data_IF_850347388603
#
_entry.id   IF_850347388603
#
_cell.length_a   1.000
_cell.length_b   1.000
_cell.length_c   1.000
_cell.angle_alpha   90.00
_cell.angle_beta   90.00
_cell.angle_gamma   90.00
#
_symmetry.space_group_name_H-M   'P 1'
#
loop_
_entity.id
_entity.type
_entity.pdbx_description
1 polymer ?
#
# COMPACT_ATOMS: atom_id res chain seq x y z
N UNK A 1 45.06 23.93 24.66
CA UNK A 1 46.07 22.64 23.64
C UNK A 1 45.95 21.70 24.37
N UNK A 2 45.23 20.43 23.44
CA UNK A 2 45.69 19.06 23.05
C UNK A 2 46.63 18.25 23.99
N UNK A 3 45.99 17.37 24.26
CA UNK A 3 44.93 16.16 23.22
C UNK A 3 44.90 15.11 24.59
N UNK A 4 43.81 14.49 24.11
CA UNK A 4 43.93 13.28 24.45
C UNK A 4 42.43 12.09 23.52
N UNK A 5 43.63 10.95 23.07
CA UNK A 5 42.81 10.10 21.68
C UNK A 5 41.55 9.32 23.17
N UNK A 6 40.39 9.59 21.79
CA UNK A 6 39.64 8.34 22.20
C UNK A 6 40.12 7.61 20.48
N UNK A 7 40.55 6.67 21.12
CA UNK A 7 40.46 5.70 20.50
C UNK A 7 39.25 4.55 20.33
N UNK A 8 38.35 4.70 19.47
CA UNK A 8 37.33 4.28 19.39
C UNK A 8 37.53 2.48 19.20
N UNK A 9 37.50 1.80 19.96
CA UNK A 9 37.91 0.40 20.01
C UNK A 9 36.97 0.19 18.73
N UNK A 10 37.71 -0.65 17.74
CA UNK A 10 36.91 -1.26 15.90
C UNK A 10 36.21 -2.59 16.39
N UNK A 11 36.71 -3.23 17.86
CA UNK A 11 36.81 -4.61 18.11
C UNK A 11 35.11 -4.41 18.57
N UNK A 12 34.65 -3.07 19.34
CA UNK A 12 33.33 -3.54 19.74
C UNK A 12 32.27 -3.25 18.56
N UNK A 13 32.50 -2.13 17.99
CA UNK A 13 31.87 -1.81 16.60
C UNK A 13 31.72 -3.05 15.37
N UNK A 14 32.47 -4.12 16.34
CA UNK A 14 32.60 -5.64 15.27
C UNK A 14 31.26 -6.52 15.99
N UNK A 15 31.19 -6.37 17.09
CA UNK A 15 30.29 -7.58 17.36
C UNK A 15 28.77 -7.10 17.63
N UNK A 16 28.82 -5.70 17.74
CA UNK A 16 27.53 -5.19 17.06
C UNK A 16 26.62 -5.58 15.80
N UNK A 17 27.57 -5.79 14.64
CA UNK A 17 27.61 -6.00 13.88
C UNK A 17 26.85 -7.76 12.80
N UNK A 18 27.07 -8.37 13.59
CA UNK A 18 26.80 -9.71 13.56
C UNK A 18 25.35 -10.33 13.92
N UNK A 19 24.74 -9.24 14.81
CA UNK A 19 23.09 -9.14 15.07
C UNK A 19 22.65 -8.62 13.90
N UNK A 20 21.77 -9.49 13.12
CA UNK A 20 21.30 -8.60 11.56
C UNK A 20 19.90 -8.34 11.94
N UNK A 21 19.68 -7.90 13.60
CA UNK A 21 18.49 -7.00 13.91
C UNK A 21 18.18 -5.76 13.72
N UNK A 22 19.16 -4.65 13.39
CA UNK A 22 19.38 -3.21 13.50
C UNK A 22 18.77 -2.66 12.45
N UNK A 23 19.02 -3.31 10.96
CA UNK A 23 18.61 -2.81 9.41
C UNK A 23 17.80 -3.73 8.99
N UNK A 24 17.85 -4.91 9.28
CA UNK A 24 16.76 -5.98 9.19
C UNK A 24 16.04 -5.58 9.45
N UNK A 25 15.24 -5.28 10.32
CA UNK A 25 13.98 -5.34 10.48
C UNK A 25 12.70 -4.04 9.43
N UNK A 26 13.73 -3.19 8.68
CA UNK A 26 13.24 -2.16 8.05
C UNK A 26 12.97 -2.52 6.64
N UNK A 27 14.19 -3.38 6.26
CA UNK A 27 14.16 -4.03 4.91
C UNK A 27 13.82 -5.32 4.37
N UNK A 28 14.09 -6.21 5.61
CA UNK A 28 12.90 -7.18 6.27
C UNK A 28 11.42 -6.91 6.10
N UNK A 29 10.98 -5.54 6.10
CA UNK A 29 10.12 -5.23 6.44
C UNK A 29 9.11 -4.82 5.36
N UNK A 30 9.66 -3.99 4.80
CA UNK A 30 9.57 -3.53 3.02
C UNK A 30 9.07 -4.98 1.93
N UNK A 31 9.59 -5.38 2.62
CA UNK A 31 9.77 -7.12 2.19
C UNK A 31 8.36 -8.01 2.58
N UNK A 32 8.31 -7.95 3.77
CA UNK A 32 7.29 -8.92 3.72
C UNK A 32 5.63 -8.33 3.20
N UNK A 33 5.63 -7.31 2.80
CA UNK A 33 4.53 -6.39 1.98
C UNK A 33 4.46 -6.61 0.07
N UNK A 34 6.01 -6.69 -0.14
CA UNK A 34 5.82 -7.08 -1.36
C UNK A 34 5.42 -8.93 -1.33
N UNK A 35 6.16 -9.59 -0.64
CA UNK A 35 5.82 -11.35 -0.85
C UNK A 35 4.62 -11.08 -0.50
N UNK A 36 3.89 -10.72 0.11
CA UNK A 36 2.68 -11.07 0.24
C UNK A 36 1.45 -10.32 -0.57
N UNK A 37 1.99 -10.16 -2.04
CA UNK A 37 0.94 -9.47 -2.86
C UNK A 37 0.27 -10.62 -3.98
N UNK A 38 -0.34 -11.78 -3.14
CA UNK A 38 -1.20 -12.71 -3.55
C UNK A 38 -0.57 -14.42 -3.43
N UNK A 39 0.35 -14.48 -2.25
CA UNK A 39 1.13 -15.88 -2.54
C UNK A 39 -0.06 -16.81 -1.74
N UNK A 40 -1.12 -16.19 -0.58
CA UNK A 40 -1.94 -17.09 0.19
C UNK A 40 -3.23 -17.45 0.07
N UNK A 41 -3.60 -16.33 -0.83
CA UNK A 41 -5.33 -16.82 -1.54
C UNK A 41 -5.42 -17.77 -2.68
N UNK A 42 -4.58 -17.41 -3.75
CA UNK A 42 -4.33 -18.32 -4.58
C UNK A 42 -3.73 -20.15 -4.52
N UNK A 43 -2.93 -19.73 -3.71
CA UNK A 43 -2.17 -21.33 -3.93
C UNK A 43 -3.00 -22.06 -2.75
N UNK A 44 -4.38 -21.18 -1.95
CA UNK A 44 -5.06 -22.31 -1.14
C UNK A 44 -6.40 -22.45 -2.16
N UNK A 45 -6.97 -21.03 -3.04
CA UNK A 45 -7.72 -21.76 -3.75
C UNK A 45 -7.28 -22.82 -4.96
N UNK A 46 -5.75 -22.81 -5.47
CA UNK A 46 -5.91 -23.89 -6.34
C UNK A 46 -5.61 -24.78 -5.66
N UNK A 47 -4.62 -25.39 -4.35
CA UNK A 47 -4.78 -26.53 -3.92
C UNK A 47 -6.46 -27.20 -3.69
N UNK A 48 -7.49 -26.25 -3.35
CA UNK A 48 -8.92 -26.39 -3.45
C UNK A 48 -9.42 -26.92 -4.66
N UNK A 49 -8.78 -26.31 -5.44
CA UNK A 49 -9.67 -26.65 -7.24
C UNK A 49 -8.07 -27.96 -7.78
N UNK A 50 -7.44 -28.25 -7.34
CA UNK A 50 -6.40 -29.38 -7.35
C UNK A 50 -6.34 -30.49 -7.03
N UNK A 51 -7.66 -30.47 -5.39
CA UNK A 51 -8.72 -31.51 -4.63
C UNK A 51 -9.96 -31.91 -5.23
N UNK A 52 -10.19 -31.17 -6.34
CA UNK A 52 -11.46 -31.20 -7.61
C UNK A 52 -10.93 -32.18 -8.42
N UNK A 53 -10.39 -33.56 -8.42
CA UNK A 53 -10.91 -34.63 -9.61
C UNK A 53 -12.04 -35.36 -9.05
N UNK A 54 -12.86 -35.24 -9.69
CA UNK A 54 -14.04 -36.42 -9.19
C UNK A 54 -14.85 -35.94 -8.34
N UNK A 55 -15.94 -34.68 -8.45
CA UNK A 55 -17.25 -34.68 -8.11
C UNK A 55 -18.61 -34.57 -9.10
N UNK A 56 -19.46 -34.69 -8.35
CA UNK A 56 -20.52 -35.16 -8.92
C UNK A 56 -21.68 -33.36 -9.06
N UNK A 57 -21.95 -33.06 -10.17
CA UNK A 57 -22.68 -31.25 -10.62
C UNK A 57 -23.82 -31.63 -9.82
N UNK A 58 -24.44 -32.46 -9.67
CA UNK A 58 -26.12 -32.21 -9.22
C UNK A 58 -25.79 -31.90 -7.30
N UNK A 59 -24.54 -31.90 -6.70
CA UNK A 59 -23.96 -31.51 -5.08
C UNK A 59 -24.02 -29.88 -5.46
N UNK A 60 -23.73 -29.19 -6.00
CA UNK A 60 -23.47 -28.12 -5.88
C UNK A 60 -24.99 -27.60 -5.50
N UNK A 61 -26.27 -27.74 -6.20
CA UNK A 61 -27.29 -27.16 -6.25
C UNK A 61 -27.96 -26.88 -4.67
N UNK A 62 -27.31 -27.95 -3.42
CA UNK A 62 -28.05 -27.75 -2.06
C UNK A 62 -26.67 -27.65 -1.42
N UNK A 63 -25.52 -26.52 -1.32
CA UNK A 63 -24.17 -26.35 -0.90
C UNK A 63 -24.02 -24.88 -1.26
N UNK A 64 -24.70 -24.19 -2.34
CA UNK A 64 -24.24 -22.76 -2.52
C UNK A 64 -24.30 -22.04 -1.29
N UNK A 65 -25.02 -22.02 -0.28
CA UNK A 65 -25.55 -21.21 1.24
C UNK A 65 -23.98 -21.47 2.10
N UNK A 66 -23.53 -22.88 1.86
CA UNK A 66 -22.13 -23.04 2.79
C UNK A 66 -21.53 -22.52 2.33
N UNK A 67 -20.95 -22.85 1.20
CA UNK A 67 -19.62 -22.28 0.69
C UNK A 67 -18.85 -21.17 0.91
N UNK A 68 -19.88 -19.80 1.08
CA UNK A 68 -19.49 -18.33 1.02
C UNK A 68 -19.87 -18.23 2.77
N UNK A 69 -19.82 -19.67 3.36
CA UNK A 69 -20.07 -18.67 5.31
C UNK A 69 -18.99 -18.93 6.06
N UNK A 70 -17.70 -19.08 5.92
CA UNK A 70 -16.58 -18.00 6.33
C UNK A 70 -16.73 -16.80 6.32
N UNK A 71 -17.09 -15.70 6.62
CA UNK A 71 -16.52 -14.27 6.66
C UNK A 71 -15.06 -14.63 7.19
N UNK A 72 -14.36 -13.30 6.38
CA UNK A 72 -12.94 -12.78 6.49
C UNK A 72 -13.27 -12.48 8.16
N UNK A 73 -12.54 -13.45 8.66
CA UNK A 73 -13.04 -13.22 9.88
C UNK A 73 -12.54 -11.62 10.06
N UNK A 74 -13.71 -10.84 11.12
CA UNK A 74 -13.23 -10.16 12.00
C UNK A 74 -11.80 -10.40 13.38
N UNK A 75 -10.87 -9.95 13.01
CA UNK A 75 -10.17 -10.54 14.21
C UNK A 75 -9.92 -9.88 15.14
N UNK A 76 -10.42 -10.60 16.40
CA UNK A 76 -11.03 -9.97 17.72
C UNK A 76 -9.81 -9.92 18.94
N UNK A 77 -8.63 -10.68 18.60
CA UNK A 77 -7.13 -11.15 19.14
C UNK A 77 -5.82 -10.45 19.15
N UNK A 78 -5.77 -9.78 18.21
CA UNK A 78 -4.16 -8.85 18.41
C UNK A 78 -4.40 -7.51 18.86
N UNK A 79 -3.60 -7.47 19.39
CA UNK A 79 -3.09 -6.09 20.18
C UNK A 79 -3.65 -4.92 19.14
N UNK A 80 -4.28 -3.90 19.77
CA UNK A 80 -4.81 -2.53 18.92
C UNK A 80 -3.53 -1.67 18.85
N UNK A 81 -3.63 -1.10 17.95
CA UNK A 81 -2.46 -0.10 17.93
C UNK A 81 -2.67 1.39 18.50
N UNK A 82 -4.08 1.25 18.50
CA UNK A 82 -5.23 2.43 19.21
C UNK A 82 -6.02 1.57 20.26
N UNK A 83 -5.19 1.78 21.55
CA UNK A 83 -6.48 1.58 22.72
C UNK A 83 -7.60 2.47 22.90
N UNK A 84 -7.20 3.35 22.61
CA UNK A 84 -8.23 4.40 22.93
C UNK A 84 -9.23 4.83 21.80
N UNK A 85 -9.67 4.47 21.41
CA UNK A 85 -10.19 4.46 19.92
C UNK A 85 -11.77 5.30 20.25
N UNK A 86 -11.94 5.88 19.41
CA UNK A 86 -13.10 6.53 18.98
C UNK A 86 -14.57 5.95 18.36
N UNK A 87 -15.35 5.66 18.79
CA UNK A 87 -16.63 4.97 18.31
C UNK A 87 -17.20 5.87 17.09
N UNK A 88 -16.90 5.13 15.68
CA UNK A 88 -17.12 4.97 14.25
C UNK A 88 -15.88 6.27 13.77
N UNK A 89 -14.82 6.15 14.67
CA UNK A 89 -13.72 6.60 13.54
C UNK A 89 -12.96 5.74 13.18
N UNK A 90 -12.67 5.78 11.49
CA UNK A 90 -11.36 4.80 11.17
C UNK A 90 -10.13 5.16 11.72
N UNK A 91 -9.36 4.46 11.46
CA UNK A 91 -7.77 3.91 11.76
C UNK A 91 -7.13 3.77 11.31
N UNK A 92 -6.77 4.09 10.21
CA UNK A 92 -5.75 3.89 8.76
C UNK A 92 -4.66 3.33 9.64
N UNK A 93 -4.00 2.68 10.00
CA UNK A 93 -2.87 1.80 10.18
C UNK A 93 -1.85 1.64 9.11
N UNK A 94 -0.64 2.36 8.74
CA UNK A 94 -0.14 2.16 7.17
C UNK A 94 1.60 2.47 7.39
N UNK A 95 2.19 2.50 6.49
CA UNK A 95 3.54 2.70 6.47
C UNK A 95 3.71 4.22 6.64
N UNK A 96 4.60 4.57 7.42
CA UNK A 96 5.45 6.43 7.63
C UNK A 96 5.54 6.94 6.31
N UNK A 97 5.28 8.22 6.10
CA UNK A 97 5.11 8.69 5.04
C UNK A 97 6.83 9.22 4.30
N UNK A 98 6.70 9.00 3.16
CA UNK A 98 7.93 9.24 2.67
C UNK A 98 7.71 10.85 2.13
N UNK A 99 9.46 11.50 1.81
CA UNK A 99 9.14 12.64 1.39
C UNK A 99 8.25 12.74 0.09
N UNK A 100 7.83 13.84 0.12
CA UNK A 100 7.11 14.04 -1.29
C UNK A 100 5.73 13.27 -1.91
N UNK A 101 5.50 12.30 -0.94
CA UNK A 101 4.57 11.01 -1.47
C UNK A 101 3.13 11.20 -0.57
N UNK A 102 2.22 10.68 -0.50
CA UNK A 102 1.58 10.51 0.37
C UNK A 102 1.70 8.75 1.26
N UNK A 103 2.21 7.89 0.59
CA UNK A 103 2.81 6.33 0.89
C UNK A 103 3.64 6.15 -0.15
N UNK A 104 4.20 5.03 -0.02
CA UNK A 104 5.19 4.19 -1.18
C UNK A 104 4.54 2.85 -1.57
N UNK A 105 3.34 2.61 -0.80
CA UNK A 105 2.90 1.42 -1.35
C UNK A 105 1.23 1.79 -1.85
N UNK A 106 0.60 1.10 -2.88
CA UNK A 106 -0.25 1.39 -4.04
C UNK A 106 -1.24 0.94 -2.67
N UNK A 107 -1.39 0.08 -2.13
CA UNK A 107 -2.72 -0.66 -1.46
C UNK A 107 -2.85 0.71 -0.35
N UNK A 108 -2.25 0.80 0.25
CA UNK A 108 -1.99 2.52 1.56
C UNK A 108 -2.88 3.39 0.59
N UNK A 109 -1.81 3.72 -0.33
CA UNK A 109 -3.04 4.95 -0.99
C UNK A 109 -4.61 4.43 -1.34
N UNK A 110 -4.68 3.37 -2.18
CA UNK A 110 -5.75 2.77 -2.34
C UNK A 110 -6.89 3.37 -1.10
N UNK A 111 -6.00 2.71 0.27
CA UNK A 111 -7.36 3.09 1.47
C UNK A 111 -7.68 4.13 1.78
N UNK A 112 -6.47 4.83 1.80
CA UNK A 112 -6.27 6.37 2.07
C UNK A 112 -7.39 7.27 1.24
N UNK A 113 -7.17 7.06 0.18
CA UNK A 113 -7.39 7.88 -1.02
C UNK A 113 -9.42 7.22 -1.02
N UNK A 114 -9.58 6.12 -0.93
CA UNK A 114 -10.95 5.84 -0.67
C UNK A 114 -11.67 6.80 0.95
N UNK A 115 -11.26 6.41 1.39
CA UNK A 115 -11.59 7.42 3.06
C UNK A 115 -11.60 8.31 2.54
N UNK A 116 -10.70 9.63 2.48
CA UNK A 116 -10.83 10.76 1.25
C UNK A 116 -11.84 10.86 0.41
N UNK A 117 -11.94 10.15 -0.78
CA UNK A 117 -12.96 10.50 -1.88
C UNK A 117 -14.46 10.07 -1.27
N UNK A 118 -14.85 9.55 0.14
CA UNK A 118 -15.92 9.47 1.09
C UNK A 118 -16.25 9.93 2.00
N UNK A 119 -15.13 10.89 2.06
CA UNK A 119 -15.17 11.95 3.82
C UNK A 119 -15.60 11.29 4.32
N UNK A 120 -14.79 9.78 4.82
CA UNK A 120 -15.08 9.02 5.76
C UNK A 120 -13.64 9.49 6.88
N UNK A 121 -14.30 9.68 8.44
CA UNK A 121 -13.63 10.99 9.48
C UNK A 121 -12.39 9.65 9.75
N UNK A 122 -10.73 9.98 9.24
CA UNK A 122 -10.42 8.74 9.56
C UNK A 122 -8.89 9.51 10.42
N UNK A 123 -8.22 8.95 11.44
CA UNK A 123 -7.06 8.95 11.63
C UNK A 123 -5.68 8.06 11.08
N UNK A 124 -4.05 8.42 10.94
CA UNK A 124 -3.23 7.95 10.24
C UNK A 124 -2.56 7.64 11.82
N UNK A 125 -2.48 6.03 11.46
CA UNK A 125 -1.22 5.84 12.51
C UNK A 125 -0.34 4.93 11.91
N UNK A 126 0.84 5.68 11.85
CA UNK A 126 1.81 5.48 10.91
C UNK A 126 2.60 4.11 11.94
N UNK A 127 3.07 2.76 11.30
CA UNK A 127 3.98 2.03 12.09
C UNK A 127 5.00 1.45 11.17
N UNK A 128 6.49 1.16 11.52
CA UNK A 128 7.60 0.69 10.89
C UNK A 128 7.42 -0.70 10.28
N UNK A 129 6.08 -1.41 10.52
CA UNK A 129 6.28 -2.80 10.58
C UNK A 129 4.38 -3.37 10.29
N UNK A 130 5.05 -4.02 9.25
CA UNK A 130 3.64 -4.80 9.12
C UNK A 130 2.82 -6.33 9.95
N UNK A 131 4.39 -6.68 10.50
CA UNK A 131 4.04 -7.53 11.44
C UNK A 131 2.92 -7.07 12.65
N UNK A 132 2.88 -5.71 12.55
CA UNK A 132 2.03 -5.22 13.34
C UNK A 132 -0.10 -5.62 13.20
N UNK A 133 -0.13 -5.78 11.68
CA UNK A 133 -1.00 -6.41 11.03
C UNK A 133 -1.78 -7.56 11.67
N UNK A 134 -2.68 -7.62 11.48
CA UNK A 134 -3.49 -9.59 11.96
C UNK A 134 -3.27 -10.37 11.22
N UNK A 135 -2.66 -10.33 9.76
CA UNK A 135 -1.96 -11.04 8.76
C UNK A 135 -0.73 -10.65 8.36
N UNK A 136 0.38 -9.65 8.86
CA UNK A 136 1.45 -9.07 8.93
C UNK A 136 1.96 -8.30 7.26
N UNK A 137 0.55 -7.60 6.58
CA UNK A 137 0.50 -6.73 5.84
C UNK A 137 -0.39 -5.40 5.89
N UNK A 138 0.05 -4.21 5.22
CA UNK A 138 -0.06 -2.89 5.53
C UNK A 138 -0.73 -2.80 4.17
N UNK A 139 -2.00 -1.84 4.11
CA UNK A 139 -3.00 -1.38 5.18
C UNK A 139 -3.57 -2.31 6.11
N UNK A 140 -3.85 -1.72 7.55
CA UNK A 140 -5.37 -2.52 7.85
C UNK A 140 -5.78 -0.90 8.57
N UNK A 141 -7.34 -1.17 9.06
CA UNK A 141 -7.98 -0.28 10.09
C UNK A 141 -8.11 -0.48 11.19
N UNK A 142 -8.37 -0.35 12.34
CA UNK A 142 -8.72 -0.72 13.33
C UNK A 142 -10.21 0.64 13.04
N UNK A 143 -11.38 -0.10 14.03
CA UNK A 143 -12.50 0.40 13.89
C UNK A 143 -13.46 -0.11 14.97
N UNK A 144 -14.07 0.46 15.76
CA UNK A 144 -14.45 0.11 16.89
C UNK A 144 -14.21 -1.17 17.62
N UNK A 145 -12.67 -1.22 17.87
CA UNK A 145 -12.09 -1.82 18.60
C UNK A 145 -12.28 -3.28 18.07
N UNK A 146 -12.33 -3.41 16.78
CA UNK A 146 -11.90 -4.33 15.52
C UNK A 146 -10.91 -4.30 14.64
N UNK A 147 -9.68 -5.36 14.19
CA UNK A 147 -8.95 -5.11 12.93
C UNK A 147 -9.45 -5.43 11.86
N UNK A 148 -9.42 -5.15 10.99
CA UNK A 148 -9.81 -5.30 9.50
C UNK A 148 -8.50 -5.25 8.39
N UNK A 149 -8.01 -6.27 7.98
CA UNK A 149 -7.08 -6.56 6.94
C UNK A 149 -6.96 -6.47 5.71
N UNK A 150 -6.56 -6.20 4.46
CA UNK A 150 -6.92 -6.09 3.21
C UNK A 150 -7.12 -5.30 2.51
N UNK A 151 -6.47 -4.58 2.15
CA UNK A 151 -7.58 -3.02 0.82
C UNK A 151 -8.60 -3.13 0.53
N UNK A 152 -8.99 -4.18 -0.03
CA UNK A 152 -10.16 -4.72 -0.45
C UNK A 152 -11.61 -5.04 0.36
N UNK A 153 -10.52 -5.75 1.62
CA UNK A 153 -11.94 -6.28 2.62
C UNK A 153 -11.98 -4.98 3.30
N UNK A 154 -11.18 -4.15 3.67
CA UNK A 154 -11.21 -2.76 4.22
C UNK A 154 -12.63 -1.81 3.47
N UNK A 155 -12.34 -1.89 2.19
CA UNK A 155 -13.17 -0.98 1.13
C UNK A 155 -14.77 -1.57 1.20
N UNK A 156 -14.30 -2.93 1.37
CA UNK A 156 -15.61 -3.84 1.91
C UNK A 156 -16.57 -3.17 3.13
N UNK A 157 -15.91 -3.59 4.24
CA UNK A 157 -16.59 -3.11 5.56
C UNK A 157 -16.51 -2.05 5.61
N UNK A 158 -16.18 -0.78 4.88
CA UNK A 158 -16.31 0.56 5.13
C UNK A 158 -17.45 1.03 4.34
N UNK A 159 -17.71 0.02 3.14
CA UNK A 159 -18.64 0.47 2.49
C UNK A 159 -20.45 0.31 2.90
N UNK A 160 -20.52 -1.21 3.91
CA UNK A 160 -21.07 -1.59 4.60
C UNK A 160 -21.40 -0.83 5.93
N UNK A 161 -20.47 -0.29 6.68
CA UNK A 161 -20.56 0.21 7.76
C UNK A 161 -21.26 1.47 7.69
N UNK A 162 -20.88 2.47 6.65
CA UNK A 162 -20.99 4.03 6.12
C UNK A 162 -21.98 3.91 4.62
N UNK A 163 -23.20 3.27 4.40
CA UNK A 163 -23.78 2.78 3.76
C UNK A 163 -23.63 3.48 2.51
N UNK A 164 -22.03 3.15 2.20
CA UNK A 164 -21.57 4.11 0.61
C UNK A 164 -22.07 3.67 -0.13
N UNK A 165 -22.94 4.52 -1.55
CA UNK A 165 -22.95 4.50 -2.73
C UNK A 165 -22.58 4.26 -3.28
N UNK A 166 -21.03 4.66 -3.80
CA UNK A 166 -20.38 4.70 -4.49
C UNK A 166 -20.30 3.76 -5.49
N UNK A 167 -20.41 2.65 -5.24
CA UNK A 167 -20.59 1.71 -6.14
C UNK A 167 -22.52 0.61 -6.24
N UNK A 168 -22.91 1.50 -5.80
CA UNK A 168 -24.46 0.70 -5.68
C UNK A 168 -25.19 1.17 -7.02
N UNK A 169 -25.18 2.07 -7.51
CA UNK A 169 -25.50 2.50 -9.16
C UNK A 169 -25.14 1.92 -10.31
N UNK A 170 -23.92 0.91 -10.04
CA UNK A 170 -23.14 0.57 -10.84
C UNK A 170 -23.90 -0.90 -11.31
N UNK A 171 -24.29 -1.14 -12.62
CA UNK A 171 -24.39 -2.14 -13.19
C UNK A 171 -23.96 -3.54 -13.11
N UNK A 172 -24.91 -4.42 -13.38
CA UNK A 172 -24.13 -6.30 -12.89
C UNK A 172 -22.90 -5.88 -14.18
N UNK A 173 -23.03 -5.41 -15.18
CA UNK A 173 -22.09 -5.46 -16.05
C UNK A 173 -20.46 -4.48 -15.48
N UNK A 174 -21.11 -3.45 -14.86
CA UNK A 174 -19.46 -2.42 -14.49
C UNK A 174 -19.10 -3.31 -12.97
N UNK A 175 -19.94 -4.05 -11.96
CA UNK A 175 -19.35 -4.70 -11.37
C UNK A 175 -18.81 -5.76 -11.35
N UNK A 176 -18.76 -6.58 -12.89
CA UNK A 176 -18.33 -7.68 -13.20
C UNK A 176 -16.55 -7.00 -13.68
N UNK A 177 -16.83 -5.70 -14.54
CA UNK A 177 -15.70 -5.23 -15.35
C UNK A 177 -15.09 -4.77 -14.26
N UNK A 178 -15.26 -4.14 -13.29
CA UNK A 178 -14.48 -3.67 -11.78
C UNK A 178 -13.70 -4.60 -11.28
N UNK A 179 -14.08 -6.05 -11.55
CA UNK A 179 -13.44 -7.40 -10.70
C UNK A 179 -12.37 -7.23 -11.51
N UNK A 180 -12.75 -7.74 -13.00
CA UNK A 180 -11.06 -7.65 -14.00
C UNK A 180 -10.44 -6.72 -13.87
N UNK A 181 -11.08 -5.41 -13.75
CA UNK A 181 -9.47 -4.59 -13.80
C UNK A 181 -8.87 -3.97 -12.52
N UNK A 182 -9.22 -4.62 -11.92
CA UNK A 182 -8.98 -4.53 -10.69
C UNK A 182 -7.71 -5.62 -10.48
N UNK A 183 -8.10 -6.57 -11.05
CA UNK A 183 -6.95 -8.02 -11.28
C UNK A 183 -6.12 -7.42 -12.47
N UNK A 184 -6.71 -6.29 -13.33
CA UNK A 184 -5.47 -6.15 -14.34
C UNK A 184 -4.77 -5.42 -13.71
N UNK A 185 -5.23 -4.05 -12.64
CA UNK A 185 -4.06 -2.89 -12.25
C UNK A 185 -3.32 -3.68 -11.19
N UNK A 186 -4.22 -4.28 -9.82
CA UNK A 186 -3.05 -5.30 -9.08
C UNK A 186 -2.40 -6.24 -9.32
N UNK A 187 -2.73 -6.75 -10.58
CA UNK A 187 -1.81 -8.33 -10.86
C UNK A 187 -0.59 -7.40 -11.47
N UNK A 188 -0.95 -7.03 -12.66
CA UNK A 188 -0.78 -7.12 -14.41
C UNK A 188 0.69 -5.77 -14.02
N UNK A 189 -0.28 -4.90 -13.75
CA UNK A 189 0.35 -3.47 -13.69
C UNK A 189 1.28 -3.65 -12.22
N UNK A 190 0.79 -4.03 -11.42
CA UNK A 190 1.79 -4.31 -9.92
C UNK A 190 3.36 -4.46 -10.12
N UNK A 191 2.73 -6.18 -10.82
CA UNK A 191 4.15 -6.92 -11.53
C UNK A 191 5.38 -5.91 -12.24
N UNK A 192 4.34 -5.08 -12.97
CA UNK A 192 4.96 -4.62 -14.21
C UNK A 192 6.42 -3.42 -13.46
N UNK A 193 5.41 -2.44 -11.82
CA UNK A 193 5.87 -2.21 -11.21
C UNK A 193 7.21 -2.23 -10.56
N UNK A 194 7.52 -3.15 -9.74
CA UNK A 194 7.85 -4.58 -9.17
C UNK A 194 8.77 -4.85 -9.96
N UNK A 195 9.13 -4.81 -11.30
CA UNK A 195 9.85 -5.09 -12.34
C UNK A 195 10.86 -3.82 -12.27
N UNK A 196 10.32 -2.77 -12.23
CA UNK A 196 11.06 -1.56 -12.54
C UNK A 196 12.23 -1.52 -11.07
N UNK A 197 11.11 -1.69 -10.14
CA UNK A 197 11.78 -1.91 -8.68
C UNK A 197 12.77 -1.92 -8.49
N UNK A 198 12.97 -3.63 -8.96
CA UNK A 198 14.12 -4.32 -8.92
C UNK A 198 14.85 -4.20 -9.89
N UNK A 199 15.04 -3.47 -10.67
CA UNK A 199 15.98 -2.42 -11.53
C UNK A 199 16.99 -1.79 -10.78
N UNK A 200 16.14 -0.67 -10.11
CA UNK A 200 16.31 0.45 -9.08
C UNK A 200 15.12 0.68 -7.78
N UNK A 201 15.64 0.70 -6.74
CA UNK A 201 15.00 1.25 -5.55
C UNK A 201 15.76 2.10 -4.75
N UNK A 202 16.96 2.51 -4.87
CA UNK A 202 17.54 3.78 -4.15
C UNK A 202 17.02 4.98 -4.16
N UNK A 203 15.76 5.62 -4.56
CA UNK A 203 15.40 6.72 -4.65
C UNK A 203 14.31 6.40 -3.52
N UNK A 204 13.88 5.14 -3.43
CA UNK A 204 13.26 5.09 -1.93
C UNK A 204 13.54 5.03 -0.79
N UNK A 205 14.81 5.10 -0.62
CA UNK A 205 15.55 6.05 0.35
C UNK A 205 16.77 7.25 0.08
N UNK A 206 15.94 8.10 -0.86
CA UNK A 206 16.28 9.29 -0.35
C UNK A 206 15.90 10.54 -0.47
N UNK A 207 15.86 11.71 -0.27
CA UNK A 207 15.01 12.80 0.35
C UNK A 207 14.25 13.22 -0.28
N UNK A 208 14.13 13.32 -1.57
CA UNK A 208 13.11 13.70 -2.16
C UNK A 208 11.88 13.11 -2.27
N UNK A 209 11.86 11.94 -2.30
CA UNK A 209 10.74 10.58 -2.67
C UNK A 209 10.67 9.36 -1.83
N UNK A 210 11.45 9.55 -0.99
CA UNK A 210 12.39 8.23 -0.05
C UNK A 210 12.15 8.75 1.46
N UNK A 211 12.46 7.41 2.27
CA UNK A 211 12.47 7.43 3.31
C UNK A 211 13.31 8.06 4.31
N UNK A 212 14.28 8.75 3.63
CA UNK A 212 15.55 9.16 4.79
C UNK A 212 15.05 9.83 5.85
N UNK A 213 13.97 11.03 5.39
CA UNK A 213 13.82 12.27 6.90
C UNK A 213 13.10 11.27 7.45
N UNK A 214 12.42 10.05 7.66
CA UNK A 214 11.66 9.28 8.72
C UNK A 214 13.41 8.53 9.89
N UNK A 215 14.62 8.23 8.91
CA UNK A 215 15.39 7.66 9.86
C UNK A 215 16.47 9.03 10.52
N UNK A 216 16.65 8.65 12.09
CA UNK A 216 17.20 9.92 12.83
C UNK A 216 18.55 8.64 13.27
N UNK A 217 19.58 9.67 14.15
CA UNK A 217 21.07 8.92 14.42
C UNK A 217 21.66 8.53 13.43
N UNK A 218 22.63 7.14 13.57
CA UNK A 218 23.13 6.73 12.67
C UNK A 218 22.22 6.03 11.75
N UNK A 219 21.05 5.44 11.23
CA UNK A 219 19.88 4.63 10.82
C UNK A 219 20.39 5.55 9.82
N UNK A 220 19.77 7.02 9.62
CA UNK A 220 20.26 8.10 8.71
C UNK A 220 20.98 8.22 7.67
N UNK A 221 22.33 7.73 8.13
CA UNK A 221 23.08 7.50 7.17
C UNK A 221 23.23 5.90 6.95
N UNK A 222 23.20 5.16 7.56
CA UNK A 222 23.19 3.26 7.30
C UNK A 222 22.19 3.08 6.14
N UNK A 223 21.12 3.13 6.52
CA UNK A 223 19.55 2.26 6.22
C UNK A 223 19.87 3.09 4.18
N UNK A 224 20.45 4.64 3.75
CA UNK A 224 20.34 4.49 2.47
C UNK A 224 21.43 3.83 1.71
N UNK A 225 22.80 3.54 3.01
CA UNK A 225 23.60 2.70 2.47
C UNK A 225 23.32 1.24 1.53
N UNK A 226 23.04 0.79 2.84
CA UNK A 226 22.68 -0.71 3.26
C UNK A 226 20.95 -0.82 2.44
N UNK A 227 19.92 -0.25 2.74
CA UNK A 227 18.75 -0.15 2.34
C UNK A 227 18.51 -0.91 0.82
N UNK A 228 19.29 0.03 -0.08
CA UNK A 228 18.57 -0.67 -1.41
C UNK A 228 18.95 -2.00 -2.16
N UNK A 229 20.49 -2.28 -1.67
CA UNK A 229 21.00 -3.77 -2.16
C UNK A 229 20.10 -4.77 -1.25
N UNK A 230 19.60 -4.57 0.32
CA UNK A 230 18.82 -5.34 0.72
C UNK A 230 17.23 -5.50 0.08
N UNK A 231 16.77 -4.47 -0.54
CA UNK A 231 15.20 -3.94 -0.88
C UNK A 231 15.23 -4.99 -2.13
N UNK A 232 16.22 -4.37 -3.05
CA UNK A 232 16.69 -5.12 -4.57
C UNK A 232 16.70 -6.05 -5.02
N UNK A 233 17.80 -6.42 -4.03
CA UNK A 233 17.39 -8.49 -4.19
C UNK A 233 16.47 -8.72 -4.01
N UNK A 234 15.42 -8.38 -3.10
CA UNK A 234 13.92 -9.11 -2.42
C UNK A 234 12.91 -9.25 -3.44
N UNK A 235 12.87 -7.66 -4.44
CA UNK A 235 11.92 -7.21 -4.96
C UNK A 235 12.45 -8.16 -6.56
N UNK A 236 13.35 -8.74 -6.78
CA UNK A 236 14.06 -9.54 -7.55
C UNK A 236 14.04 -10.70 -8.03
N UNK A 237 13.42 -11.17 -6.23
CA UNK A 237 13.87 -12.82 -5.85
C UNK A 237 11.94 -12.95 -6.26
N UNK A 238 11.18 -11.61 -5.98
CA UNK A 238 9.21 -11.48 -6.09
C UNK A 238 9.19 -11.78 -7.63
N UNK A 239 9.89 -11.01 -8.00
CA UNK A 239 9.45 -10.76 -9.48
C UNK A 239 9.94 -12.01 -10.65
N UNK A 240 11.09 -13.24 -10.03
CA UNK A 240 11.60 -14.01 -10.39
C UNK A 240 10.54 -15.08 -10.44
N UNK A 241 9.97 -14.95 -9.13
CA UNK A 241 9.32 -16.28 -8.49
C UNK A 241 7.80 -16.09 -9.77
N UNK A 242 7.23 -14.82 -9.18
CA UNK A 242 6.01 -14.48 -10.03
C UNK A 242 6.56 -14.59 -12.16
N UNK A 243 7.96 -14.87 -12.35
CA UNK A 243 7.72 -15.33 -13.64
C UNK A 243 8.19 -13.77 -14.60
N UNK A 244 7.73 -12.56 -14.39
CA UNK A 244 7.76 -10.94 -15.01
C UNK A 244 9.19 -10.73 -14.85
N UNK A 245 9.91 -11.56 -13.86
CA UNK A 245 11.44 -11.46 -13.94
C UNK A 245 12.16 -11.73 -14.41
N UNK A 246 11.82 -12.50 -15.36
CA UNK A 246 12.59 -13.45 -16.17
C UNK A 246 12.65 -12.65 -18.22
N UNK A 247 11.47 -11.78 -17.82
CA UNK A 247 10.97 -11.13 -18.98
C UNK A 247 12.49 -10.59 -19.52
N UNK A 248 12.56 -9.74 -20.64
CA UNK A 248 13.35 -8.56 -21.08
C UNK A 248 12.67 -7.26 -20.91
N UNK A 249 13.32 -6.07 -20.51
CA UNK A 249 12.84 -4.90 -19.92
C UNK A 249 11.73 -4.64 -21.64
N UNK A 250 12.40 -4.89 -22.10
CA UNK A 250 11.42 -4.61 -23.69
C UNK A 250 9.58 -4.77 -23.78
N UNK A 251 10.08 -6.27 -23.17
CA UNK A 251 8.75 -6.70 -23.01
C UNK A 251 8.07 -6.85 -22.00
N UNK A 252 8.25 -6.08 -20.66
CA UNK A 252 7.91 -5.90 -19.76
C UNK A 252 7.26 -4.45 -19.84
N UNK A 253 7.78 -3.25 -20.61
CA UNK A 253 7.21 -2.44 -21.42
C UNK A 253 6.32 -2.49 -22.06
N UNK A 254 6.00 -3.44 -22.95
CA UNK A 254 5.49 -3.55 -24.30
C UNK A 254 4.00 -4.17 -23.34
N UNK A 255 4.21 -4.91 -22.13
CA UNK A 255 3.00 -5.67 -21.57
C UNK A 255 2.03 -4.25 -20.56
N UNK A 256 3.24 -3.45 -20.01
CA UNK A 256 2.74 -2.05 -19.50
C UNK A 256 1.68 -1.08 -20.34
N UNK A 257 2.57 -1.36 -21.45
CA UNK A 257 1.89 -0.34 -22.49
C UNK A 257 0.56 -0.88 -22.65
N UNK A 258 0.09 -1.94 -23.19
CA UNK A 258 -0.87 -2.58 -23.29
C UNK A 258 -2.21 -2.27 -22.41
N UNK A 259 -1.21 -2.57 -21.16
CA UNK A 259 -2.49 -2.53 -20.01
C UNK A 259 -2.83 -1.07 -19.66
N UNK A 260 -2.19 0.10 -19.67
CA UNK A 260 -2.18 1.52 -19.78
C UNK A 260 -3.08 2.16 -20.82
N UNK A 261 -2.97 1.16 -21.95
CA UNK A 261 -3.87 1.26 -23.12
C UNK A 261 -5.48 0.74 -23.01
N UNK A 262 -5.24 -0.58 -22.05
CA UNK A 262 -6.70 -0.91 -21.84
C UNK A 262 -7.50 -0.10 -20.32
N UNK A 263 -6.47 0.20 -19.48
CA UNK A 263 -7.50 1.59 -18.91
C UNK A 263 -7.62 2.81 -19.43
N UNK A 264 -6.45 2.88 -20.44
CA UNK A 264 -7.36 4.11 -21.22
C UNK A 264 -8.90 4.26 -22.08
N UNK A 265 -8.74 3.08 -22.51
CA UNK A 265 -10.07 2.82 -23.19
C UNK A 265 -11.28 2.53 -22.11
N UNK A 266 -10.98 2.20 -20.87
CA UNK A 266 -12.12 1.85 -20.02
C UNK A 266 -12.38 3.18 -19.69
N UNK A 267 -11.77 4.14 -19.20
CA UNK A 267 -11.41 5.39 -19.11
C UNK A 267 -12.24 6.67 -19.84
N UNK A 268 -11.87 6.08 -21.33
CA UNK A 268 -12.73 7.23 -22.40
C UNK A 268 -12.30 8.80 -21.90
N UNK A 269 -13.78 9.43 -21.99
CA UNK A 269 -13.57 10.86 -21.88
C UNK A 269 -14.37 10.92 -20.61
N UNK A 270 -14.69 10.34 -19.82
CA UNK A 270 -15.34 10.05 -18.34
C UNK A 270 -14.60 10.98 -17.07
N UNK A 271 -14.91 11.52 -16.40
CA UNK A 271 -14.36 11.94 -15.29
C UNK A 271 -13.27 10.70 -14.58
N UNK A 272 -14.21 9.74 -14.22
CA UNK A 272 -13.63 8.41 -13.46
C UNK A 272 -14.04 7.49 -14.26
N UNK A 273 -13.08 6.16 -13.91
CA UNK A 273 -13.34 5.31 -14.71
C UNK A 273 -14.85 4.06 -14.98
N UNK A 274 -15.77 4.50 -13.90
CA UNK A 274 -17.38 4.33 -13.97
C UNK A 274 -18.38 5.39 -14.44
N UNK A 275 -18.13 6.45 -14.55
CA UNK A 275 -18.85 7.60 -14.42
C UNK A 275 -18.06 8.75 -14.52
N UNK A 276 -19.07 9.71 -13.85
CA UNK A 276 -18.84 10.72 -13.43
C UNK A 276 -18.83 11.39 -11.83
N UNK A 277 -18.99 10.02 -11.06
CA UNK A 277 -18.46 9.73 -9.62
C UNK A 277 -17.62 8.90 -9.45
N UNK A 278 -16.45 9.02 -8.35
CA UNK A 278 -15.83 8.05 -8.39
C UNK A 278 -15.85 6.95 -7.54
N UNK A 279 -15.68 5.95 -8.31
CA UNK A 279 -15.77 4.51 -7.54
C UNK A 279 -14.99 3.76 -6.64
N UNK A 280 -14.85 2.69 -6.31
CA UNK A 280 -14.01 1.72 -5.16
C UNK A 280 -12.98 1.52 -6.42
N UNK A 281 -13.03 1.30 -7.75
CA UNK A 281 -11.98 0.84 -8.57
C UNK A 281 -11.35 2.17 -8.91
N UNK A 282 -11.93 2.92 -9.15
CA UNK A 282 -10.79 4.64 -9.25
C UNK A 282 -9.83 4.58 -7.69
N UNK A 283 -9.75 4.29 -6.77
CA UNK A 283 -9.08 4.65 -5.53
C UNK A 283 -7.93 3.46 -5.72
N UNK A 284 -8.39 2.25 -6.15
CA UNK A 284 -7.55 1.21 -6.88
C UNK A 284 -6.51 1.42 -7.93
N UNK A 285 -7.20 2.24 -8.93
CA UNK A 285 -6.55 2.82 -10.16
C UNK A 285 -5.58 3.78 -10.00
N UNK A 286 -5.89 4.75 -8.87
CA UNK A 286 -5.43 6.24 -8.52
C UNK A 286 -3.88 5.63 -8.00
N UNK A 287 -3.99 4.23 -6.79
CA UNK A 287 -2.87 3.99 -5.48
C UNK A 287 -1.87 3.37 -6.51
N UNK A 288 -2.22 2.60 -7.58
CA UNK A 288 -1.24 2.11 -8.19
C UNK A 288 -0.61 2.92 -9.63
N UNK A 289 -1.64 3.68 -10.60
CA UNK A 289 -0.99 4.68 -11.07
C UNK A 289 -0.28 5.65 -10.90
N UNK A 290 -0.53 5.78 -9.33
CA UNK A 290 0.39 6.88 -8.69
C UNK A 290 1.74 6.49 -8.38
N UNK A 291 1.61 5.37 -8.48
CA UNK A 291 3.19 4.50 -7.89
C UNK A 291 4.30 4.44 -9.36
N UNK A 292 2.98 4.19 -10.34
CA UNK A 292 3.79 4.00 -11.50
C UNK A 292 4.24 5.08 -12.58
N UNK A 293 3.72 5.74 -12.09
CA UNK A 293 3.53 7.16 -13.12
C UNK A 293 4.20 8.17 -12.70
N UNK A 294 3.95 8.49 -11.18
CA UNK A 294 4.34 9.77 -10.30
C UNK A 294 5.42 9.48 -9.63
N UNK A 295 6.12 8.52 -9.16
CA UNK A 295 7.43 7.96 -8.80
C UNK A 295 8.68 7.76 -10.00
N UNK A 296 9.78 8.20 -9.09
CA UNK A 296 10.79 7.81 -9.87
C UNK A 296 10.71 6.47 -10.69
N UNK A 297 11.22 6.15 -11.93
CA UNK A 297 11.43 4.64 -12.24
C UNK A 297 13.22 5.03 -13.00
N UNK A 298 13.25 3.73 -12.96
CA UNK A 298 15.17 3.37 -13.36
C UNK A 298 14.44 3.22 -15.10
N UNK A 299 13.57 3.41 -15.81
CA UNK A 299 13.23 3.27 -16.75
C UNK A 299 12.16 4.50 -17.10
N UNK A 300 12.13 5.50 -18.02
CA UNK A 300 10.60 5.97 -18.01
C UNK A 300 10.33 5.96 -19.36
N UNK A 301 10.25 5.04 -19.94
CA UNK A 301 9.57 5.14 -21.67
C UNK A 301 8.15 4.64 -21.23
N UNK A 302 7.79 3.51 -20.24
CA UNK A 302 6.41 3.89 -19.79
C UNK A 302 5.50 4.90 -18.85
N UNK A 303 6.52 5.80 -18.67
CA UNK A 303 5.70 7.10 -17.85
C UNK A 303 5.42 8.03 -19.23
N UNK A 304 6.61 7.94 -20.25
CA UNK A 304 6.47 8.73 -21.31
C UNK A 304 5.25 8.49 -22.30
N UNK A 305 5.81 7.31 -22.39
CA UNK A 305 4.39 6.56 -23.15
C UNK A 305 2.40 6.91 -22.88
N UNK A 306 2.79 6.42 -21.30
CA UNK A 306 1.58 7.22 -20.98
C UNK A 306 1.06 8.53 -20.86
N UNK A 307 1.85 9.25 -20.53
CA UNK A 307 1.96 10.78 -21.05
C UNK A 307 1.53 11.48 -22.59
N UNK A 308 2.37 10.96 -23.60
CA UNK A 308 1.83 10.74 -24.51
C UNK A 308 0.69 10.11 -24.96
N UNK A 309 0.17 9.42 -24.57
CA UNK A 309 -0.72 8.30 -25.49
C UNK A 309 -2.08 7.77 -24.44
N UNK A 310 -2.00 8.61 -23.89
CA UNK A 310 -3.27 8.49 -22.98
C UNK A 310 -3.66 9.35 -21.45
N UNK A 311 -5.48 9.05 -21.38
CA UNK A 311 -5.74 10.88 -20.39
C UNK A 311 -5.24 10.08 -18.76
N UNK A 312 -4.64 9.20 -18.69
CA UNK A 312 -4.30 8.77 -17.17
C UNK A 312 -3.73 9.71 -15.96
N UNK A 313 -2.61 10.41 -16.71
CA UNK A 313 -2.22 11.73 -16.10
C UNK A 313 -3.06 12.58 -15.85
N UNK A 314 -4.25 13.03 -16.83
CA UNK A 314 -5.14 13.96 -16.20
C UNK A 314 -5.96 12.99 -15.35
N UNK A 315 -6.39 11.86 -14.97
CA UNK A 315 -7.17 11.23 -14.18
C UNK A 315 -6.15 11.57 -12.78
N UNK A 316 -5.21 10.86 -13.17
CA UNK A 316 -4.47 11.11 -11.66
C UNK A 316 -4.19 12.78 -10.99
N UNK A 317 -3.83 13.81 -12.20
CA UNK A 317 -4.34 15.24 -11.34
C UNK A 317 -5.59 15.47 -10.82
N UNK A 318 -6.57 15.28 -11.74
CA UNK A 318 -8.77 15.31 -11.00
C UNK A 318 -8.24 14.85 -9.91
N UNK A 319 -7.71 13.36 -9.59
CA UNK A 319 -8.33 12.66 -8.20
C UNK A 319 -7.14 13.50 -7.37
N UNK A 320 -5.86 13.51 -7.39
CA UNK A 320 -5.05 14.56 -6.78
C UNK A 320 -5.65 16.02 -6.00
N UNK A 321 -5.66 16.43 -7.22
CA UNK A 321 -6.69 17.83 -7.03
C UNK A 321 -7.73 18.39 -6.26
N UNK A 322 -8.76 17.08 -6.17
CA UNK A 322 -9.92 16.82 -5.28
C UNK A 322 -9.87 16.15 -4.06
N UNK A 323 -8.88 15.59 -3.60
CA UNK A 323 -9.03 14.72 -2.75
C UNK A 323 -7.57 15.04 -1.71
N UNK A 324 -6.96 15.28 -2.51
CA UNK A 324 -5.19 15.49 -1.77
C UNK A 324 -4.76 16.81 -2.05
N UNK A 325 -5.45 17.97 -1.38
CA UNK A 325 -5.28 19.50 -1.32
C UNK A 325 -3.57 19.79 -0.56
N UNK A 326 -3.68 18.98 0.57
CA UNK A 326 -2.43 18.34 1.22
C UNK A 326 -1.27 17.45 0.89
N UNK A 327 -1.22 17.49 -0.85
CA UNK A 327 -0.48 16.71 -1.13
C UNK A 327 1.35 17.43 -0.99
N UNK A 328 2.30 16.77 -0.50
CA UNK A 328 3.76 16.92 0.10
C UNK A 328 4.66 17.63 -1.74
N UNK A 329 4.86 18.57 -1.42
CA UNK A 329 5.93 19.02 -2.33
C UNK A 329 7.27 17.95 -2.54
N UNK A 330 8.06 17.83 -3.20
CA UNK A 330 9.31 16.87 -3.26
C UNK A 330 10.37 17.25 -1.90
N UNK A 331 10.68 16.27 -1.30
CA UNK A 331 11.25 16.61 0.03
C UNK A 331 10.57 17.70 1.37
N UNK A 332 9.43 17.48 1.37
CA UNK A 332 8.29 17.88 2.29
C UNK A 332 7.65 16.18 2.60
N UNK A 333 7.56 16.15 4.18
CA UNK A 333 7.26 14.77 4.46
C UNK A 333 5.26 15.62 5.11
N UNK A 334 4.49 14.97 4.55
CA UNK A 334 3.57 15.24 5.01
C UNK A 334 3.05 15.34 6.77
N UNK A 335 2.20 16.02 7.00
CA UNK A 335 1.94 16.20 8.72
C UNK A 335 0.70 15.19 8.39
N UNK A 336 0.61 14.34 10.04
CA UNK A 336 -0.47 13.10 9.80
C UNK A 336 -1.32 13.90 11.00
N UNK A 337 -2.28 14.25 10.40
CA UNK A 337 -3.24 14.18 11.10
C UNK A 337 -3.52 15.92 11.96
N UNK A 338 -3.55 16.65 10.84
CA UNK A 338 -3.31 18.58 11.36
C UNK A 338 -4.14 18.93 12.16
N UNK A 339 -5.42 18.28 12.52
CA UNK A 339 -6.41 18.74 13.30
C UNK A 339 -6.76 18.71 14.42
N UNK A 340 -6.11 17.69 15.07
CA UNK A 340 -6.48 16.87 16.30
C UNK A 340 -5.73 16.76 17.36
N UNK A 341 -6.21 17.65 18.69
CA UNK A 341 -5.27 17.53 19.79
C UNK A 341 -4.02 15.94 19.78
N UNK A 342 -2.87 16.57 19.92
CA UNK A 342 -1.99 14.71 20.04
C UNK A 342 -2.66 14.30 21.69
N UNK A 343 -3.61 12.75 20.94
CA UNK A 343 -3.44 12.15 21.96
C UNK A 343 -1.80 11.83 22.82
N UNK A 344 -1.37 12.81 23.44
CA UNK A 344 -0.28 12.76 24.02
C UNK A 344 -0.08 11.16 25.16
N UNK A 345 0.83 10.65 24.59
CA UNK A 345 0.92 9.39 25.37
C UNK A 345 0.33 9.19 26.74
N UNK A 346 -0.13 8.46 27.38
CA UNK A 346 -0.27 7.97 29.13
C UNK A 346 0.60 7.65 29.27
N UNK A 347 1.68 8.77 30.21
CA UNK A 347 2.40 8.70 30.94
C UNK A 347 1.93 9.29 32.45
N UNK A 348 1.72 8.65 33.30
CA UNK A 348 1.53 8.64 34.87
C UNK A 348 0.40 9.53 34.64
N UNK A 349 -0.50 8.94 34.49
CA UNK A 349 -2.24 9.20 35.10
C UNK A 349 -2.10 10.47 35.36
N UNK A 350 -1.83 11.61 35.15
CA UNK A 350 -2.38 13.45 35.00
C UNK A 350 -2.89 13.96 33.77
N UNK A 351 -4.07 14.04 33.84
CA UNK A 351 -5.36 14.76 33.21
C UNK A 351 -4.46 16.47 32.80
N UNK A 352 -3.86 16.67 31.46
CA UNK A 352 -3.73 18.37 31.22
C UNK A 352 -4.56 18.85 30.34
N UNK A 353 -5.96 19.87 30.95
CA UNK A 353 -6.69 20.36 30.20
C UNK A 353 -5.77 21.37 29.06
N UNK A 354 -6.28 21.29 27.65
CA UNK A 354 -5.39 22.51 27.06
C UNK A 354 -7.19 23.43 26.37
N UNK A 355 -6.90 24.01 26.92
CA UNK A 355 -8.07 25.09 25.93
C UNK A 355 -7.43 25.81 24.39
N UNK A 356 -8.65 26.05 23.24
CA UNK A 356 -8.31 26.29 21.78
C UNK A 356 -8.10 27.19 21.70
N UNK A 357 -6.96 27.21 20.93
CA UNK A 357 -6.61 28.99 20.46
C UNK A 357 -7.34 28.89 19.20
#
# INVERSE_FOLDING_TARGET
MLTQNTHIDLAEARHGFNDGSFVGSIVDQLFLDLQDMRFWNYSVELRLLSRVQTFNIDTMKHNQSTFFSKPLGIMTRTKLQVPGWLENTVYLVQFPRPAGLPNLSPFCLKVENFLRVNNIPHQIVEVESASKGPRGQLPFIELNGCQFPDSSHIINVLTEKFHLRGDSNLTKKDKADIVAYTFLVEHSLLYTLLYFRSKGVKWMFGDQYGLKNHFTGIKKTLVPIVGPGKLGRKIKSIVNTHGIGRLGIDDVIELGKKDLLTLNALLGDKSYFFGEEPTSFDSTAFGLLTELLLTPQPDNRLIKFANDNTKLSQFLNRVKAAYWPDWPAPGVTMVVNPTLPVVSDYVNGHEIMITPL
#
